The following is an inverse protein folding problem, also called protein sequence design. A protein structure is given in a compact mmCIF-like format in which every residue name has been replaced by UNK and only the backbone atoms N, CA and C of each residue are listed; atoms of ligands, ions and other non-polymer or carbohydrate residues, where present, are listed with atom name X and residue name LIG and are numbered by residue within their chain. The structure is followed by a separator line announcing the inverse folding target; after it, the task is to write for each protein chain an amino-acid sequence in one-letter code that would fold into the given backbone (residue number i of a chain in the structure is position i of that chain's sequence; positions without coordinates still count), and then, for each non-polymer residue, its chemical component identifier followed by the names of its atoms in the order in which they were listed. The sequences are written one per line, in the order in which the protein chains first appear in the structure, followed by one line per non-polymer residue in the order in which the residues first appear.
data_IF_282887217226
#
_entry.id   IF_282887217226
#
_cell.length_a   1.000
_cell.length_b   1.000
_cell.length_c   1.000
_cell.angle_alpha   90.00
_cell.angle_beta   90.00
_cell.angle_gamma   90.00
#
_symmetry.space_group_name_H-M   'P 1'
#
loop_
_entity.id
_entity.type
_entity.pdbx_description
1 polymer ?
#
# COMPACT_ATOMS: atom_id res chain seq x y z
N UNK A 1 -22.53 0.58 15.88
CA UNK A 1 -21.06 1.20 15.76
C UNK A 1 -20.24 0.32 15.59
N UNK A 2 -20.02 -0.86 15.33
CA UNK A 2 -18.99 -1.51 14.43
C UNK A 2 -19.45 -1.51 13.20
N UNK A 3 -20.64 -1.45 12.89
CA UNK A 3 -21.26 -1.16 10.81
C UNK A 3 -21.26 0.06 10.82
N UNK A 4 -20.79 0.87 11.07
CA UNK A 4 -20.11 2.65 10.32
C UNK A 4 -18.27 1.73 10.06
N UNK A 5 -17.70 1.20 10.97
CA UNK A 5 -16.55 1.35 10.63
C UNK A 5 -16.53 0.15 9.71
N UNK A 6 -17.38 -0.83 9.63
CA UNK A 6 -17.22 -1.95 8.18
C UNK A 6 -17.55 -1.24 6.79
N UNK A 7 -18.37 0.02 6.86
CA UNK A 7 -18.78 0.85 5.44
C UNK A 7 -17.03 1.82 5.60
N UNK A 8 -17.04 2.29 6.41
CA UNK A 8 -15.50 2.78 5.73
C UNK A 8 -14.43 1.87 5.20
N UNK A 9 -14.34 1.05 5.95
CA UNK A 9 -13.52 -0.23 5.58
C UNK A 9 -13.49 -0.64 3.89
N UNK A 10 -14.24 -0.87 3.80
CA UNK A 10 -15.16 -0.88 2.36
C UNK A 10 -14.74 -0.91 1.23
N UNK A 11 -15.14 0.99 1.66
CA UNK A 11 -14.57 2.12 0.16
C UNK A 11 -13.17 2.24 0.01
N UNK A 12 -12.55 2.31 1.47
CA UNK A 12 -10.82 2.12 1.40
C UNK A 12 -10.79 0.78 1.18
N UNK A 13 -11.16 -0.16 1.21
CA UNK A 13 -10.73 -1.65 0.34
C UNK A 13 -10.69 -1.30 -1.26
N UNK A 14 -11.41 -0.58 -1.66
CA UNK A 14 -11.43 -0.58 -3.15
C UNK A 14 -9.72 0.18 -3.65
N UNK A 15 -9.62 0.92 -3.06
CA UNK A 15 -8.30 1.48 -3.37
C UNK A 15 -6.89 0.59 -3.21
N UNK A 16 -7.67 -0.58 -1.99
CA UNK A 16 -5.62 -1.39 -2.44
C UNK A 16 -6.11 -2.54 -3.00
N UNK A 17 -7.16 -2.66 -3.93
CA UNK A 17 -7.71 -3.70 -4.78
C UNK A 17 -6.78 -3.75 -5.63
N UNK A 18 -6.41 -2.41 -6.12
CA UNK A 18 -5.66 -1.87 -7.81
C UNK A 18 -4.10 -2.87 -7.61
N UNK A 19 -3.40 -3.50 -6.30
CA UNK A 19 -2.04 -4.01 -6.17
C UNK A 19 -2.17 -5.68 -6.64
N UNK A 20 -0.80 -5.93 -7.51
CA UNK A 20 -0.94 -7.45 -7.60
C UNK A 20 -1.00 -8.18 -6.27
N UNK A 21 -1.57 -9.53 -6.31
CA UNK A 21 -1.18 -10.36 -4.81
C UNK A 21 0.47 -10.92 -5.36
N UNK A 22 0.82 -10.72 -3.82
CA UNK A 22 2.03 -11.10 -3.59
C UNK A 22 2.30 -11.93 -1.87
N UNK A 23 3.50 -12.73 -1.86
CA UNK A 23 3.12 -13.58 -0.70
C UNK A 23 4.86 -13.57 -0.39
N UNK A 24 5.50 -13.51 1.56
CA UNK A 24 6.74 -14.04 1.22
C UNK A 24 7.68 -14.88 0.68
N UNK A 25 9.02 -14.08 0.66
CA UNK A 25 9.89 -14.49 -0.80
C UNK A 25 9.56 -13.94 -2.09
N UNK A 26 8.38 -12.90 -2.47
CA UNK A 26 8.26 -12.40 -3.32
C UNK A 26 9.50 -11.47 -3.38
N UNK A 27 10.10 -11.47 -5.01
CA UNK A 27 11.05 -9.67 -5.04
C UNK A 27 9.96 -8.67 -5.49
N UNK A 28 9.60 -7.41 -4.81
CA UNK A 28 8.46 -6.28 -5.08
C UNK A 28 9.26 -5.19 -5.41
N UNK A 29 9.33 -4.47 -6.00
CA UNK A 29 9.48 -2.64 -6.41
C UNK A 29 8.00 -1.82 -5.94
N UNK A 30 8.09 -1.41 -4.78
CA UNK A 30 7.59 -0.29 -4.21
C UNK A 30 7.57 1.02 -4.38
N UNK A 31 6.66 1.51 -5.32
CA UNK A 31 7.14 3.53 -5.63
C UNK A 31 6.17 4.00 -4.13
N UNK A 32 7.16 4.60 -3.16
CA UNK A 32 6.79 5.19 -2.47
C UNK A 32 7.13 7.01 -2.46
N UNK A 33 5.47 7.58 -2.62
CA UNK A 33 5.53 8.74 -2.53
C UNK A 33 6.11 9.94 -1.40
N UNK A 34 6.80 10.41 -1.45
CA UNK A 34 7.87 11.15 -0.21
C UNK A 34 7.27 12.40 -0.53
N UNK A 35 6.83 13.20 0.60
CA UNK A 35 6.39 14.75 0.91
C UNK A 35 6.63 15.38 1.86
N UNK A 36 7.87 16.24 1.41
CA UNK A 36 8.57 17.09 2.46
C UNK A 36 8.43 18.36 2.27
N UNK A 37 7.41 19.25 2.78
CA UNK A 37 6.70 20.14 2.74
C UNK A 37 6.40 20.66 1.67
N UNK A 38 6.78 21.41 0.66
CA UNK A 38 6.30 21.90 -1.18
C UNK A 38 6.85 20.81 -1.90
N UNK A 39 8.07 19.60 -1.82
CA UNK A 39 8.95 18.98 -2.66
C UNK A 39 8.10 17.63 -2.73
N UNK A 40 7.47 17.18 -3.70
CA UNK A 40 7.37 16.00 -3.67
C UNK A 40 7.92 14.99 -4.35
N UNK A 41 8.37 13.85 -4.28
CA UNK A 41 9.05 12.73 -4.83
C UNK A 41 8.43 11.13 -5.57
N UNK A 42 8.68 10.50 -6.17
CA UNK A 42 8.49 9.36 -6.11
C UNK A 42 9.85 7.90 -6.01
N UNK A 43 9.82 7.59 -4.43
CA UNK A 43 11.14 7.04 -4.45
C UNK A 43 10.48 5.20 -4.74
N UNK A 44 11.53 4.21 -5.40
CA UNK A 44 11.62 3.36 -5.30
C UNK A 44 12.56 2.44 -4.14
N UNK A 45 11.87 1.33 -4.11
CA UNK A 45 12.28 0.13 -3.09
C UNK A 45 12.13 -0.82 -3.87
N UNK A 46 13.24 -1.31 -3.93
CA UNK A 46 13.17 -3.04 -4.18
C UNK A 46 13.85 -3.98 -3.73
N UNK A 47 12.88 -5.33 -3.01
CA UNK A 47 13.42 -6.01 -2.19
C UNK A 47 12.85 -6.89 -1.84
N UNK A 48 12.64 -7.96 -0.86
CA UNK A 48 12.00 -9.35 -0.92
C UNK A 48 11.18 -9.56 0.02
N UNK A 49 10.00 -10.01 0.30
CA UNK A 49 8.95 -9.46 0.98
C UNK A 49 9.52 -10.90 1.95
N UNK A 50 9.54 -10.31 3.45
CA UNK A 50 9.92 -11.44 4.57
C UNK A 50 8.59 -11.97 5.32
N UNK A 51 7.65 -11.07 5.55
CA UNK A 51 6.28 -11.58 6.20
C UNK A 51 5.60 -10.62 5.92
N UNK A 52 4.06 -11.10 5.97
CA UNK A 52 2.66 -10.37 5.11
C UNK A 52 1.89 -10.30 6.45
#
# INVERSE_FOLDING_TARGET
MADLMKIVEQELAAKRADFPAFKAGDTVNVHVKIKEGNKERIQQFQGVVIYR
#
